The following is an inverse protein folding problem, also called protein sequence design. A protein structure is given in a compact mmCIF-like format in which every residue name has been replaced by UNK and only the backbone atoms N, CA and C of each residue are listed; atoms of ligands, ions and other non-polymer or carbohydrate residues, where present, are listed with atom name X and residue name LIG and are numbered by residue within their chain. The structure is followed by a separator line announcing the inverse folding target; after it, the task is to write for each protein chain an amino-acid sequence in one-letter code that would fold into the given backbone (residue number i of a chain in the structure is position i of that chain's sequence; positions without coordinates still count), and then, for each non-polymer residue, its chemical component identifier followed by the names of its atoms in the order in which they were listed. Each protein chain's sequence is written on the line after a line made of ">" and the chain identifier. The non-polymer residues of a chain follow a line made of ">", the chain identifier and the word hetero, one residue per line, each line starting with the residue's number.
data_IF_225041202137
#
_entry.id   IF_225041202137
#
_cell.length_a   1.000
_cell.length_b   1.000
_cell.length_c   1.000
_cell.angle_alpha   90.00
_cell.angle_beta   90.00
_cell.angle_gamma   90.00
#
_symmetry.space_group_name_H-M   'P 1'
#
loop_
_entity.id
_entity.type
_entity.pdbx_description
1 polymer ?
#
# COMPACT_ATOMS: atom_id res chain seq x y z
N UNK A 1 23.67 -2.61 -19.70
CA UNK A 1 23.51 -4.17 -20.49
C UNK A 1 24.96 -4.92 -20.44
N UNK A 2 26.27 -4.21 -20.43
CA UNK A 2 27.61 -4.68 -20.27
C UNK A 2 27.78 -5.30 -18.39
N UNK A 3 27.15 -5.29 -17.78
CA UNK A 3 27.17 -5.83 -16.00
C UNK A 3 26.75 -6.75 -16.13
N UNK A 4 25.47 -7.29 -17.15
CA UNK A 4 24.86 -8.47 -16.92
C UNK A 4 26.02 -9.70 -17.48
N UNK A 5 26.78 -9.25 -18.53
CA UNK A 5 27.70 -10.17 -19.18
C UNK A 5 29.10 -10.83 -17.64
N UNK A 6 29.27 -9.46 -17.35
CA UNK A 6 30.21 -10.01 -15.69
C UNK A 6 29.76 -11.16 -15.15
N UNK A 7 28.23 -11.34 -15.11
CA UNK A 7 28.04 -12.47 -13.74
C UNK A 7 27.71 -13.96 -14.20
N UNK A 8 27.78 -14.07 -15.83
CA UNK A 8 27.75 -15.45 -16.03
C UNK A 8 28.94 -16.01 -16.45
N UNK A 9 30.59 -15.89 -16.34
CA UNK A 9 31.30 -16.81 -15.92
C UNK A 9 32.02 -15.71 -15.16
N UNK A 10 32.77 -16.84 -13.92
CA UNK A 10 33.78 -16.82 -12.96
C UNK A 10 34.77 -16.19 -13.90
N UNK A 11 35.81 -15.08 -13.70
CA UNK A 11 37.42 -15.33 -14.59
C UNK A 11 37.79 -15.95 -14.25
N UNK A 12 38.72 -17.01 -15.23
CA UNK A 12 39.41 -17.90 -14.45
C UNK A 12 40.77 -17.69 -13.89
N UNK A 13 40.88 -16.72 -12.59
CA UNK A 13 41.52 -16.83 -11.46
C UNK A 13 41.88 -17.74 -11.29
N UNK A 14 43.39 -17.55 -10.51
CA UNK A 14 44.10 -19.23 -10.23
C UNK A 14 43.88 -19.94 -9.38
N UNK A 15 43.17 -21.35 -9.89
CA UNK A 15 42.79 -22.23 -9.07
C UNK A 15 44.19 -22.61 -7.85
N UNK A 16 44.36 -21.85 -7.30
CA UNK A 16 44.90 -22.54 -6.19
C UNK A 16 44.13 -22.12 -5.23
N UNK A 17 43.64 -23.71 -4.03
CA UNK A 17 42.87 -23.85 -3.30
C UNK A 17 43.28 -22.98 -1.55
N UNK A 18 42.54 -22.23 -1.74
CA UNK A 18 42.48 -21.12 -0.48
C UNK A 18 42.40 -19.88 -0.87
N UNK A 19 40.65 -19.39 -0.40
CA UNK A 19 40.16 -18.18 -0.34
C UNK A 19 40.62 -17.11 -1.79
N UNK A 20 39.62 -16.78 -2.70
CA UNK A 20 39.97 -16.07 -3.31
C UNK A 20 38.93 -14.66 -3.42
N UNK A 21 38.85 -13.42 -2.89
CA UNK A 21 38.31 -12.46 -2.36
C UNK A 21 38.09 -11.93 -4.25
N UNK A 22 37.36 -12.17 -5.26
CA UNK A 22 36.91 -11.36 -6.25
C UNK A 22 36.54 -10.14 -5.60
N UNK A 23 36.39 -8.75 -6.66
CA UNK A 23 35.44 -7.97 -5.73
C UNK A 23 34.40 -7.29 -6.77
N UNK A 24 34.24 -7.93 -7.58
CA UNK A 24 32.91 -7.81 -8.57
C UNK A 24 31.87 -8.68 -8.73
N UNK A 25 32.29 -9.51 -7.98
CA UNK A 25 30.82 -10.30 -7.97
C UNK A 25 29.73 -9.86 -6.43
N UNK A 26 28.62 -9.66 -6.40
CA UNK A 26 27.97 -8.66 -5.99
C UNK A 26 26.78 -9.50 -5.02
N UNK A 27 27.16 -10.88 -5.31
CA UNK A 27 26.13 -11.98 -4.22
C UNK A 27 27.39 -12.97 -3.86
N UNK A 28 27.19 -13.91 -2.69
CA UNK A 28 27.84 -14.59 -2.17
C UNK A 28 27.27 -15.87 -2.90
N UNK A 29 28.43 -16.26 -3.45
CA UNK A 29 28.21 -17.62 -4.53
C UNK A 29 29.22 -18.68 -4.04
N UNK A 30 28.71 -20.18 -3.79
CA UNK A 30 29.50 -21.33 -3.54
C UNK A 30 29.30 -22.00 -4.29
N UNK A 31 30.66 -22.55 -5.18
CA UNK A 31 30.74 -23.74 -6.25
C UNK A 31 31.68 -24.87 -5.68
N UNK A 32 31.20 -25.95 -5.95
CA UNK A 32 31.94 -27.24 -5.96
C UNK A 32 32.94 -27.43 -6.98
N UNK A 33 34.36 -27.20 -7.28
CA UNK A 33 34.70 -28.01 -8.28
C UNK A 33 35.87 -29.11 -7.82
N UNK A 34 36.31 -29.50 -8.64
CA UNK A 34 37.08 -31.16 -8.77
C UNK A 34 37.85 -30.78 -7.89
N UNK A 35 38.48 -29.70 -7.22
CA UNK A 35 39.85 -29.30 -6.22
C UNK A 35 38.69 -28.86 -4.94
N UNK A 36 37.30 -28.55 -4.67
CA UNK A 36 36.46 -28.51 -3.46
C UNK A 36 35.69 -27.89 -3.39
N UNK A 37 35.43 -26.89 -2.69
CA UNK A 37 34.31 -25.82 -2.49
C UNK A 37 35.01 -24.26 -2.25
N UNK A 38 34.95 -23.65 -3.44
CA UNK A 38 35.51 -22.53 -3.67
C UNK A 38 33.74 -21.41 -2.95
N UNK A 39 33.98 -20.59 -1.71
CA UNK A 39 33.22 -19.70 -0.98
C UNK A 39 33.53 -17.91 -1.73
N UNK A 40 32.80 -17.87 -2.34
CA UNK A 40 33.11 -16.37 -2.69
C UNK A 40 32.30 -15.28 -1.99
N UNK A 41 33.10 -14.44 -0.97
CA UNK A 41 32.41 -13.54 -0.11
C UNK A 41 32.52 -12.00 -0.81
N UNK A 42 31.61 -11.61 -1.17
CA UNK A 42 31.42 -10.22 -1.48
C UNK A 42 32.11 -8.81 -0.55
N UNK A 43 32.90 -7.82 -1.17
CA UNK A 43 33.22 -6.92 -0.11
C UNK A 43 32.30 -6.53 0.68
N UNK A 44 32.35 -6.00 2.00
CA UNK A 44 31.49 -5.68 2.87
C UNK A 44 30.94 -4.22 2.45
N UNK A 45 31.37 -3.47 1.99
CA UNK A 45 30.90 -2.37 1.39
C UNK A 45 29.33 -2.41 -0.07
N UNK A 46 29.09 -3.74 -0.57
CA UNK A 46 27.75 -4.23 -1.08
C UNK A 46 26.99 -4.70 -0.23
N UNK A 47 27.73 -4.93 0.69
CA UNK A 47 26.41 -5.57 1.77
C UNK A 47 25.96 -4.20 2.87
N UNK A 48 26.75 -3.05 3.03
CA UNK A 48 26.46 -2.07 3.59
C UNK A 48 25.75 -0.94 2.38
N UNK A 49 25.88 -0.99 1.02
CA UNK A 49 25.02 -0.31 -0.19
C UNK A 49 23.78 -1.39 0.12
N UNK A 50 23.66 -2.42 0.20
CA UNK A 50 22.16 -3.52 0.25
C UNK A 50 21.64 -3.23 1.43
N UNK A 51 21.79 -2.96 2.67
CA UNK A 51 21.49 -2.76 3.69
C UNK A 51 20.93 -1.10 4.04
N UNK A 52 21.67 -0.21 3.50
CA UNK A 52 21.06 1.47 2.92
C UNK A 52 20.27 1.32 2.49
N UNK A 53 20.29 0.49 1.01
CA UNK A 53 19.06 0.57 -0.27
C UNK A 53 17.66 0.23 0.26
N UNK A 54 17.91 -0.81 1.24
CA UNK A 54 16.70 -1.95 2.00
C UNK A 54 16.33 -0.83 3.05
N UNK A 55 16.89 -0.14 4.13
CA UNK A 55 16.58 1.00 5.12
C UNK A 55 15.99 2.04 4.31
N UNK A 56 16.40 2.56 3.38
CA UNK A 56 16.25 3.65 2.33
C UNK A 56 14.53 3.18 1.68
N UNK A 57 14.18 2.12 1.12
CA UNK A 57 13.07 1.29 0.58
C UNK A 57 12.05 1.04 1.82
N UNK A 58 12.45 0.81 2.80
CA UNK A 58 12.06 0.71 4.09
C UNK A 58 11.19 1.90 4.48
N UNK A 59 11.96 2.76 4.86
CA UNK A 59 11.64 4.59 4.91
C UNK A 59 10.62 4.94 4.40
N UNK A 60 10.82 4.51 2.85
CA UNK A 60 10.67 5.17 1.88
C UNK A 60 8.66 4.63 1.89
N UNK A 61 8.53 3.18 1.94
CA UNK A 61 7.20 2.42 2.06
C UNK A 61 6.40 3.28 3.67
N UNK A 62 7.64 3.12 4.61
CA UNK A 62 6.78 3.90 5.92
C UNK A 62 6.16 5.16 5.40
N UNK A 63 7.19 5.99 5.42
CA UNK A 63 6.38 7.64 4.78
C UNK A 63 5.32 7.25 3.78
N UNK A 64 5.28 6.76 2.71
CA UNK A 64 3.91 6.40 2.19
C UNK A 64 3.07 5.90 2.43
N UNK A 65 3.11 4.56 3.45
CA UNK A 65 2.20 3.88 4.65
C UNK A 65 1.34 5.15 5.48
N UNK A 66 2.06 5.88 6.08
CA UNK A 66 1.48 6.90 7.22
C UNK A 66 1.32 8.44 6.70
N UNK A 67 1.42 8.52 4.96
CA UNK A 67 0.85 9.94 4.29
C UNK A 67 -0.68 9.83 4.53
N UNK A 68 -0.91 11.57 4.72
CA UNK A 68 -0.25 12.83 4.63
C UNK A 68 0.59 12.82 6.12
N UNK A 69 0.72 12.05 6.93
CA UNK A 69 1.36 12.42 8.29
C UNK A 69 2.75 12.31 8.37
N UNK A 70 3.59 13.61 8.06
CA UNK A 70 5.20 13.37 8.41
C UNK A 70 5.54 12.43 9.03
N UNK A 71 6.85 12.17 8.92
CA UNK A 71 6.87 10.95 10.26
C UNK A 71 7.53 11.41 11.24
N UNK A 72 7.95 12.38 11.10
CA UNK A 72 8.83 13.45 12.10
C UNK A 72 7.72 13.78 12.96
N UNK A 73 6.48 14.13 12.93
CA UNK A 73 5.33 14.33 13.68
C UNK A 73 4.72 12.87 14.70
N UNK A 74 4.78 11.98 13.94
CA UNK A 74 4.91 10.76 14.84
C UNK A 74 5.38 9.99 15.71
N UNK A 75 7.17 10.70 15.70
CA UNK A 75 8.10 10.77 16.86
C UNK A 75 7.99 11.63 17.19
N UNK A 76 7.62 12.48 17.34
CA UNK A 76 7.24 13.69 17.97
C UNK A 76 5.93 13.25 19.31
N UNK A 77 4.93 12.97 18.68
CA UNK A 77 3.82 12.73 19.35
C UNK A 77 4.10 11.21 20.15
N UNK A 78 5.29 10.25 20.15
CA UNK A 78 5.07 9.52 20.37
C UNK A 78 6.32 9.81 21.67
N UNK A 79 7.45 10.39 21.42
CA UNK A 79 7.94 10.99 22.48
C UNK A 79 7.32 11.84 23.38
N UNK A 80 6.50 12.62 23.15
CA UNK A 80 5.15 13.31 23.86
C UNK A 80 4.58 12.98 25.07
N UNK A 81 3.82 11.46 24.56
CA UNK A 81 3.14 10.91 25.07
C UNK A 81 3.74 9.80 25.59
N UNK A 82 4.57 8.98 25.51
CA UNK A 82 5.60 8.70 26.08
C UNK A 82 6.25 9.13 27.37
N UNK A 83 6.35 10.15 27.51
CA UNK A 83 6.72 11.75 28.14
C UNK A 83 5.86 12.18 29.43
N UNK A 84 4.88 12.13 28.90
CA UNK A 84 3.22 12.16 29.90
C UNK A 84 3.21 10.86 30.45
N UNK A 85 2.81 9.48 29.76
CA UNK A 85 2.52 8.75 30.19
C UNK A 85 3.40 8.26 31.34
N UNK A 86 4.90 8.28 31.39
CA UNK A 86 5.39 7.96 31.94
C UNK A 86 5.86 8.83 33.35
N UNK A 87 5.54 10.21 33.60
CA UNK A 87 5.19 10.98 34.04
C UNK A 87 3.92 10.90 35.29
N UNK A 88 3.06 10.50 34.57
CA UNK A 88 1.73 9.82 35.29
C UNK A 88 1.53 8.71 36.11
N UNK A 89 1.15 9.13 37.22
CA UNK A 89 0.78 8.31 38.40
C UNK A 89 -0.35 7.29 37.75
N UNK A 90 -0.05 5.84 38.41
CA UNK A 90 -0.52 4.63 38.19
C UNK A 90 -2.07 4.24 37.96
N UNK A 91 -2.71 4.87 39.00
CA UNK A 91 -4.13 5.15 39.19
C UNK A 91 -4.62 6.15 37.43
N UNK A 92 -3.51 7.16 37.09
CA UNK A 92 -3.98 8.03 35.97
C UNK A 92 -4.74 7.51 35.32
N UNK A 93 -5.52 7.52 34.01
CA UNK A 93 -6.49 7.16 33.17
C UNK A 93 -5.74 6.24 31.51
N UNK A 94 -4.44 7.28 31.51
CA UNK A 94 -3.11 7.06 30.59
C UNK A 94 -3.03 5.33 31.03
N UNK A 95 -3.11 4.93 32.21
CA UNK A 95 -2.22 3.55 32.78
C UNK A 95 -3.12 2.89 32.92
N UNK A 96 -4.60 3.03 34.02
CA UNK A 96 -5.55 2.20 33.86
C UNK A 96 -7.10 2.66 33.39
N UNK A 97 -7.06 3.12 32.17
CA UNK A 97 -8.36 3.46 31.54
C UNK A 97 -8.44 1.59 30.24
N UNK A 98 -9.22 1.86 29.85
CA UNK A 98 -9.30 0.89 28.63
C UNK A 98 -9.07 0.48 27.91
N UNK A 99 -8.30 1.45 27.25
CA UNK A 99 -7.08 1.25 26.43
C UNK A 99 -5.82 1.12 26.66
N UNK A 100 -5.77 1.24 27.78
CA UNK A 100 -4.47 0.58 29.01
C UNK A 100 -4.69 -0.48 28.98
N UNK A 101 -5.89 -1.19 29.15
CA UNK A 101 -5.56 -2.56 29.47
C UNK A 101 -6.04 -3.31 28.75
N UNK A 102 -6.66 -2.69 27.39
CA UNK A 102 -6.70 -3.52 26.29
C UNK A 102 -4.88 -3.81 25.55
N UNK A 103 -4.29 -2.76 25.79
CA UNK A 103 -3.07 -2.73 25.73
C UNK A 103 -2.46 -3.58 26.57
N UNK A 104 -2.52 -3.70 27.97
CA UNK A 104 -1.85 -4.86 28.23
C UNK A 104 -2.09 -6.53 28.26
N UNK A 105 -3.28 -6.65 27.79
CA UNK A 105 -3.88 -7.93 27.56
C UNK A 105 -3.25 -8.50 26.20
N UNK A 106 -2.97 -7.62 25.53
CA UNK A 106 -2.19 -7.68 24.19
C UNK A 106 -0.50 -8.04 24.27
N UNK A 107 -0.60 -7.32 25.24
CA UNK A 107 1.26 -7.59 25.75
C UNK A 107 1.31 -8.83 26.08
N UNK A 108 0.73 -9.44 27.15
CA UNK A 108 0.79 -10.53 27.89
C UNK A 108 1.48 -11.27 27.06
N UNK A 109 0.24 -11.17 25.47
CA UNK A 109 0.79 -12.50 24.44
C UNK A 109 2.03 -12.32 23.63
N UNK A 110 2.71 -11.43 23.83
CA UNK A 110 4.26 -11.18 23.38
C UNK A 110 5.36 -11.75 24.68
N UNK A 111 6.07 -12.64 24.40
CA UNK A 111 6.97 -13.11 25.11
C UNK A 111 7.76 -12.21 25.14
N UNK A 112 8.38 -11.20 24.31
CA UNK A 112 9.84 -10.49 24.14
C UNK A 112 8.90 -9.71 24.88
N UNK A 113 7.81 -8.77 25.23
CA UNK A 113 7.65 -7.54 26.19
C UNK A 113 8.00 -7.90 27.55
N UNK A 114 7.47 -8.86 27.87
CA UNK A 114 7.42 -9.11 29.31
C UNK A 114 8.91 -9.45 30.18
N UNK A 115 10.36 -9.20 29.02
CA UNK A 115 11.75 -9.18 29.64
C UNK A 115 11.95 -7.78 30.44
N UNK A 116 10.79 -6.90 29.65
CA UNK A 116 11.31 -5.62 30.50
C UNK A 116 10.98 -5.16 31.36
N UNK A 117 11.78 -4.65 32.65
CA UNK A 117 10.82 -3.55 33.34
C UNK A 117 9.82 -3.05 33.10
N UNK A 118 9.13 -3.07 33.96
CA UNK A 118 7.81 -2.54 33.91
C UNK A 118 7.97 -0.54 33.35
N UNK A 119 8.27 0.04 33.64
CA UNK A 119 8.63 1.60 33.27
C UNK A 119 9.02 1.78 31.48
N UNK A 120 10.16 0.70 30.81
CA UNK A 120 10.42 0.41 29.76
C UNK A 120 9.11 0.19 29.26
N UNK A 121 8.10 -1.37 30.05
CA UNK A 121 7.17 -1.84 29.05
C UNK A 121 5.86 -0.73 28.93
N UNK A 122 5.66 0.32 29.70
CA UNK A 122 4.78 1.64 29.58
C UNK A 122 5.24 2.60 28.43
N UNK A 123 6.80 2.69 28.93
CA UNK A 123 7.09 3.33 27.77
C UNK A 123 6.62 3.29 26.05
N UNK A 124 7.11 1.42 25.72
CA UNK A 124 7.25 0.92 25.02
C UNK A 124 5.44 0.52 24.46
N UNK A 125 4.71 0.11 25.52
CA UNK A 125 2.68 0.06 24.82
C UNK A 125 2.47 1.91 24.43
N UNK A 126 2.98 2.65 25.17
CA UNK A 126 2.89 4.15 24.84
C UNK A 126 2.91 4.97 23.21
N UNK A 127 4.36 4.20 22.92
CA UNK A 127 4.67 4.40 21.46
C UNK A 127 3.88 3.16 21.02
N UNK A 128 3.55 2.10 20.53
CA UNK A 128 2.58 1.54 20.29
C UNK A 128 1.45 1.60 20.12
N UNK A 129 1.19 2.17 21.18
CA UNK A 129 -0.68 3.45 20.77
C UNK A 129 -0.61 4.05 20.09
N UNK A 130 0.68 4.99 20.17
CA UNK A 130 0.41 6.11 19.12
C UNK A 130 1.03 5.85 17.42
N UNK A 131 1.84 4.68 17.66
CA UNK A 131 2.32 4.64 16.15
C UNK A 131 0.87 4.20 15.74
N UNK A 132 0.13 3.20 16.28
CA UNK A 132 -1.30 2.57 16.00
C UNK A 132 -2.48 3.79 15.65
N UNK A 133 -2.43 4.58 16.67
CA UNK A 133 -3.54 5.69 16.38
C UNK A 133 -3.15 6.44 15.27
N UNK A 134 -1.73 7.25 15.20
CA UNK A 134 -1.54 7.69 14.05
C UNK A 134 -1.81 6.99 12.41
N UNK A 135 -1.27 5.57 12.89
CA UNK A 135 -2.00 4.96 11.34
C UNK A 135 -3.65 4.68 11.34
N UNK A 136 -4.14 4.41 12.22
CA UNK A 136 -5.79 4.87 11.89
C UNK A 136 -6.05 6.21 11.50
N UNK A 137 -6.06 7.21 12.41
CA UNK A 137 -6.14 8.50 11.38
C UNK A 137 -5.35 8.54 10.33
N UNK A 138 -4.41 8.27 9.59
CA UNK A 138 -3.70 8.90 8.10
C UNK A 138 -5.07 7.33 7.58
N UNK A 139 -5.48 6.45 8.25
CA UNK A 139 -6.36 5.51 7.28
C UNK A 139 -7.42 6.17 7.02
N UNK A 140 -8.07 6.82 8.22
CA UNK A 140 -9.06 8.20 7.58
C UNK A 140 -8.85 8.87 6.76
N UNK A 141 -8.26 10.07 7.16
CA UNK A 141 -7.53 10.58 6.03
C UNK A 141 -7.88 10.28 5.18
N UNK A 142 -7.02 8.83 4.32
CA UNK A 142 -7.08 8.52 3.14
C UNK A 142 -8.72 8.11 2.38
N UNK A 143 -9.64 7.63 3.26
CA UNK A 143 -10.89 7.50 3.04
C UNK A 143 -11.44 8.50 2.83
N UNK A 144 -11.48 9.45 3.66
CA UNK A 144 -12.34 10.58 3.14
C UNK A 144 -11.73 11.26 1.99
N UNK A 145 -10.49 11.08 1.35
CA UNK A 145 -9.71 11.43 0.17
C UNK A 145 -10.11 10.77 -0.81
N UNK A 146 -10.38 9.36 -0.58
CA UNK A 146 -11.09 8.67 -1.81
C UNK A 146 -12.38 8.94 -1.90
N UNK A 147 -13.56 9.21 -1.11
CA UNK A 147 -14.60 9.36 -1.03
C UNK A 147 -14.66 10.69 -1.91
N UNK A 148 -13.79 12.03 -1.84
CA UNK A 148 -13.59 12.80 -2.18
C UNK A 148 -13.10 12.80 -3.77
N UNK A 149 -12.53 12.49 -4.15
CA UNK A 149 -11.63 11.93 -5.51
C UNK A 149 -12.54 11.17 -6.13
N UNK A 150 -13.79 10.52 -5.35
CA UNK A 150 -14.79 9.44 -5.87
C UNK A 150 -15.80 10.21 -6.45
N UNK A 151 -16.14 11.06 -6.18
CA UNK A 151 -16.73 12.40 -6.78
C UNK A 151 -16.64 12.88 -8.55
N UNK A 152 -17.18 12.46 -8.98
CA UNK A 152 -17.11 12.91 -11.01
C UNK A 152 -17.86 13.88 -11.09
N UNK A 153 -18.51 14.94 -10.38
CA UNK A 153 -19.30 15.94 -10.83
C UNK A 153 -18.98 16.96 -11.44
N UNK A 154 -17.63 17.14 -11.41
CA UNK A 154 -17.28 18.18 -11.66
C UNK A 154 -16.64 17.93 -13.59
N UNK A 155 -16.66 16.70 -14.08
CA UNK A 155 -16.56 16.37 -15.12
C UNK A 155 -17.50 16.42 -16.05
N UNK A 156 -18.75 16.80 -15.66
CA UNK A 156 -20.13 17.29 -16.31
C UNK A 156 -20.17 18.72 -17.11
N UNK A 157 -20.61 18.50 -18.50
CA UNK A 157 -19.93 19.82 -19.16
C UNK A 157 -21.50 20.67 -19.34
N UNK A 158 -22.13 20.64 -17.90
CA UNK A 158 -22.68 21.91 -18.04
C UNK A 158 -21.99 23.17 -17.58
N UNK A 159 -22.28 24.14 -18.34
CA UNK A 159 -21.97 25.53 -18.14
C UNK A 159 -21.96 26.44 -16.83
N UNK A 160 -23.44 25.50 -16.00
CA UNK A 160 -23.16 26.11 -14.31
C UNK A 160 -22.37 24.53 -13.45
N UNK A 161 -21.42 24.89 -12.48
CA UNK A 161 -21.36 24.25 -11.53
C UNK A 161 -21.84 23.85 -10.37
N UNK A 162 -22.60 23.49 -9.77
CA UNK A 162 -23.42 22.84 -8.72
C UNK A 162 -22.89 23.49 -7.53
N UNK A 163 -23.37 24.22 -6.35
CA UNK A 163 -22.43 24.08 -5.25
C UNK A 163 -22.15 23.19 -4.70
N UNK A 164 -21.92 22.01 -4.98
CA UNK A 164 -21.57 20.79 -4.48
C UNK A 164 -20.28 20.57 -5.42
N UNK A 165 -20.17 20.76 -6.53
CA UNK A 165 -18.72 21.04 -6.91
C UNK A 165 -18.26 22.10 -6.44
N UNK A 166 -18.65 23.27 -5.77
CA UNK A 166 -18.09 24.18 -5.67
C UNK A 166 -17.01 23.84 -4.38
N UNK A 167 -18.22 23.28 -3.20
CA UNK A 167 -17.58 23.04 -2.06
C UNK A 167 -16.70 22.15 -2.11
N UNK A 168 -16.74 20.76 -3.15
CA UNK A 168 -15.61 19.67 -3.52
C UNK A 168 -14.68 20.49 -3.90
N UNK A 169 -14.48 21.10 -4.83
CA UNK A 169 -13.50 22.16 -5.24
C UNK A 169 -12.45 22.54 -4.13
N UNK A 170 -13.49 23.53 -3.29
CA UNK A 170 -12.82 24.44 -2.29
C UNK A 170 -12.06 23.40 -1.38
N UNK A 171 -12.72 21.69 -0.85
CA UNK A 171 -12.46 21.35 0.15
C UNK A 171 -11.03 20.70 -0.44
N UNK A 172 -11.21 20.10 -1.89
CA UNK A 172 -10.24 19.69 -2.24
C UNK A 172 -8.73 20.10 -2.59
N UNK A 173 -8.88 22.29 -2.60
CA UNK A 173 -7.58 22.48 -2.67
C UNK A 173 -7.22 22.59 -1.66
N UNK A 174 -8.11 23.67 -0.70
CA UNK A 174 -7.79 23.46 0.53
C UNK A 174 -6.82 23.07 1.59
N UNK A 175 -7.51 21.45 1.69
CA UNK A 175 -7.16 20.39 2.27
C UNK A 175 -5.79 19.35 1.82
N UNK A 176 -5.89 19.52 0.77
CA UNK A 176 -4.97 18.42 -0.19
C UNK A 176 -4.15 18.68 -1.12
N UNK A 177 -4.37 19.38 -1.83
CA UNK A 177 -3.84 20.04 -3.51
C UNK A 177 -2.64 21.08 -2.90
N UNK A 178 -2.70 21.70 -1.93
CA UNK A 178 -1.81 22.74 -1.50
C UNK A 178 -0.91 22.21 -0.43
N UNK A 179 -1.29 21.03 -0.31
CA UNK A 179 -0.21 19.88 0.59
C UNK A 179 0.15 18.58 -0.28
N UNK A 180 0.23 18.75 -1.32
CA UNK A 180 0.68 17.26 -2.37
C UNK A 180 1.85 17.38 -1.80
N UNK A 181 2.43 15.99 -1.78
CA UNK A 181 3.84 15.46 -1.29
C UNK A 181 4.21 15.35 -2.99
N UNK A 182 5.30 15.97 -2.43
CA UNK A 182 6.68 16.03 -4.14
C UNK A 182 6.79 14.37 -4.28
N UNK A 183 6.07 13.32 -3.62
CA UNK A 183 6.53 12.28 -3.91
C UNK A 183 5.31 11.39 -4.96
N UNK A 184 6.04 11.02 -6.08
CA UNK A 184 5.08 10.17 -7.17
C UNK A 184 4.20 9.22 -6.91
N UNK A 185 4.30 8.19 -5.87
CA UNK A 185 3.24 7.52 -5.34
C UNK A 185 3.18 7.64 -4.11
N UNK A 186 2.70 8.68 -3.25
CA UNK A 186 2.45 9.02 -2.33
C UNK A 186 0.54 9.12 -2.15
N UNK A 187 0.26 9.11 -3.50
CA UNK A 187 -1.71 9.21 -3.38
C UNK A 187 -1.75 7.50 -4.28
N UNK A 188 -1.16 6.70 -4.62
CA UNK A 188 -1.37 5.78 -5.03
C UNK A 188 -2.65 4.99 -4.36
N UNK A 189 -2.55 4.96 -3.06
CA UNK A 189 -3.26 4.59 -2.03
C UNK A 189 -4.58 5.15 -1.63
N UNK A 190 -4.60 6.37 -2.35
CA UNK A 190 -5.73 7.39 -2.17
C UNK A 190 -7.04 7.54 -3.33
N UNK A 191 -6.10 6.67 -4.93
CA UNK A 191 -7.29 6.62 -5.77
C UNK A 191 -8.71 5.77 -4.95
N UNK A 192 -9.19 5.93 -5.80
CA UNK A 192 -10.42 5.36 -6.10
C UNK A 192 -10.66 4.18 -6.65
N UNK A 193 -11.35 2.94 -6.25
CA UNK A 193 -10.83 1.57 -7.16
C UNK A 193 -11.99 2.14 -8.71
N UNK A 194 -12.19 0.90 -9.36
CA UNK A 194 -12.95 1.66 -10.70
C UNK A 194 -13.82 0.68 -10.13
N UNK A 195 -15.30 1.71 -10.43
CA UNK A 195 -16.51 1.83 -10.29
C UNK A 195 -17.27 0.38 -10.96
N UNK A 196 -17.34 -0.60 -10.80
CA UNK A 196 -18.52 -1.73 -11.08
C UNK A 196 -19.44 -1.21 -11.81
N UNK A 197 -19.74 -1.34 -13.53
CA UNK A 197 -20.74 -0.88 -14.23
C UNK A 197 -21.86 -1.71 -14.10
N UNK A 198 -22.98 -1.57 -14.18
CA UNK A 198 -24.66 -2.04 -14.03
C UNK A 198 -24.77 -2.94 -15.18
N UNK A 199 -24.94 -3.98 -15.61
CA UNK A 199 -24.82 -5.28 -16.23
C UNK A 199 -26.42 -4.51 -16.99
N UNK A 200 -27.11 -4.20 -17.01
CA UNK A 200 -28.50 -3.71 -17.84
C UNK A 200 -27.80 -2.45 -18.72
N UNK A 201 -26.87 -1.41 -17.51
CA UNK A 201 -26.44 -0.16 -18.75
C UNK A 201 -25.30 -0.02 -19.42
N UNK A 202 -24.71 -1.58 -19.23
CA UNK A 202 -23.28 -2.34 -19.84
C UNK A 202 -24.15 -2.63 -21.57
N UNK A 203 -25.05 -3.80 -21.15
CA UNK A 203 -25.77 -3.91 -22.15
C UNK A 203 -26.60 -3.08 -23.12
N UNK A 204 -27.34 -2.38 -22.46
CA UNK A 204 -28.00 -1.07 -23.41
C UNK A 204 -26.86 -0.18 -24.39
N UNK A 205 -25.63 -0.24 -23.17
CA UNK A 205 -24.74 1.05 -24.36
C UNK A 205 -24.35 -0.35 -25.67
N UNK A 206 -24.57 -1.58 -25.29
CA UNK A 206 -24.05 -2.51 -26.14
C UNK A 206 -24.49 -2.69 -27.59
N UNK A 207 -25.67 -2.41 -27.02
CA UNK A 207 -26.82 -2.60 -28.44
C UNK A 207 -26.88 -1.54 -29.13
N UNK A 208 -26.90 -0.37 -28.07
CA UNK A 208 -26.63 1.35 -29.00
C UNK A 208 -25.86 1.41 -30.08
N UNK A 209 -24.35 0.63 -29.17
CA UNK A 209 -22.76 0.47 -29.82
C UNK A 209 -23.02 0.11 -31.16
N UNK A 210 -23.64 -0.90 -31.32
CA UNK A 210 -23.71 -2.36 -32.68
C UNK A 210 -24.79 -1.95 -33.21
N UNK A 211 -25.95 -1.41 -33.32
CA UNK A 211 -26.90 -0.84 -34.13
C UNK A 211 -26.65 -0.45 -34.84
N UNK A 212 -25.86 0.45 -35.26
CA UNK A 212 -25.70 1.23 -36.87
C UNK A 212 -24.80 -0.14 -37.84
N UNK A 213 -24.26 -0.72 -36.96
CA UNK A 213 -23.53 -1.93 -37.63
C UNK A 213 -24.22 -2.88 -38.77
N UNK A 214 -25.22 -3.09 -37.52
CA UNK A 214 -26.05 -4.26 -38.17
C UNK A 214 -27.35 -4.20 -38.96
N UNK A 215 -27.52 -5.09 -39.76
CA UNK A 215 -28.66 -5.02 -40.18
C UNK A 215 -30.23 -5.31 -39.11
N UNK A 216 -31.38 -4.98 -39.45
CA UNK A 216 -32.70 -5.17 -38.83
C UNK A 216 -32.59 -6.53 -38.02
N UNK A 217 -32.60 -7.58 -39.11
CA UNK A 217 -32.76 -9.21 -38.63
C UNK A 217 -32.07 -9.52 -37.37
N UNK A 218 -30.27 -9.10 -37.66
CA UNK A 218 -29.55 -9.19 -36.65
C UNK A 218 -29.38 -8.65 -35.72
N UNK A 219 -30.44 -7.45 -35.38
CA UNK A 219 -29.99 -6.03 -34.54
C UNK A 219 -31.61 -7.33 -33.19
N UNK A 220 -32.47 -7.68 -33.81
CA UNK A 220 -33.71 -8.37 -32.96
C UNK A 220 -32.93 -9.81 -32.70
N UNK A 221 -32.33 -10.27 -33.35
CA UNK A 221 -31.41 -11.88 -32.44
C UNK A 221 -30.41 -10.97 -31.75
N UNK A 222 -29.96 -10.33 -31.92
CA UNK A 222 -28.85 -9.46 -30.42
C UNK A 222 -29.39 -9.26 -29.54
N UNK A 223 -31.14 -8.35 -29.63
CA UNK A 223 -31.93 -7.66 -28.86
C UNK A 223 -32.45 -9.27 -27.83
N UNK A 224 -32.80 -10.13 -28.37
CA UNK A 224 -33.18 -11.40 -27.85
C UNK A 224 -32.07 -11.67 -26.73
N UNK A 225 -30.98 -11.60 -27.55
CA UNK A 225 -29.52 -13.07 -26.98
C UNK A 225 -29.46 -11.89 -25.97
N UNK A 226 -29.53 -10.43 -25.73
CA UNK A 226 -29.31 -9.53 -24.80
C UNK A 226 -30.14 -9.63 -23.39
N UNK A 227 -31.56 -9.93 -24.04
CA UNK A 227 -32.34 -10.17 -22.63
C UNK A 227 -32.45 -11.56 -21.64
N UNK A 228 -32.69 -12.54 -22.66
CA UNK A 228 -32.01 -13.94 -22.19
C UNK A 228 -30.62 -13.66 -21.34
N UNK A 229 -29.65 -13.10 -21.86
CA UNK A 229 -28.55 -12.94 -20.88
C UNK A 229 -28.68 -12.38 -19.67
N UNK A 230 -29.39 -11.10 -19.48
CA UNK A 230 -29.97 -10.39 -18.45
C UNK A 230 -30.71 -11.11 -17.44
N UNK A 231 -31.24 -12.00 -18.17
CA UNK A 231 -32.18 -12.58 -17.28
C UNK A 231 -31.86 -14.11 -16.71
N UNK A 232 -30.89 -14.53 -17.19
CA UNK A 232 -30.38 -16.34 -16.87
C UNK A 232 -29.05 -15.90 -16.02
N UNK A 233 -28.34 -15.42 -17.04
CA UNK A 233 -26.66 -15.58 -16.55
C UNK A 233 -25.78 -14.30 -16.19
N UNK A 234 -26.72 -13.18 -16.29
CA UNK A 234 -26.26 -11.77 -15.74
C UNK A 234 -25.90 -11.62 -13.98
N UNK A 235 -26.47 -12.42 -12.89
CA UNK A 235 -26.66 -12.29 -12.22
C UNK A 235 -25.42 -12.78 -11.16
N UNK A 236 -25.65 -14.31 -11.78
CA UNK A 236 -24.55 -15.16 -11.66
C UNK A 236 -23.26 -14.64 -11.97
N UNK A 237 -22.23 -13.85 -13.05
CA UNK A 237 -21.52 -13.06 -13.36
C UNK A 237 -20.64 -11.90 -12.69
N UNK A 238 -22.33 -11.10 -12.52
CA UNK A 238 -21.89 -9.89 -11.85
C UNK A 238 -21.30 -10.39 -10.26
N UNK A 239 -21.76 -11.26 -9.48
CA UNK A 239 -21.45 -11.95 -8.35
C UNK A 239 -19.99 -11.96 -8.17
N UNK A 240 -19.78 -12.52 -8.97
CA UNK A 240 -18.21 -13.23 -9.09
C UNK A 240 -17.25 -11.95 -9.61
N UNK A 241 -17.62 -11.31 -10.47
CA UNK A 241 -16.85 -9.77 -10.73
C UNK A 241 -17.29 -9.20 -9.71
N UNK A 242 -18.04 -8.79 -8.99
CA UNK A 242 -18.08 -8.31 -7.61
C UNK A 242 -17.69 -8.76 -6.74
N UNK A 243 -17.09 -9.93 -6.34
CA UNK A 243 -16.32 -10.66 -5.24
C UNK A 243 -14.73 -10.45 -5.84
N UNK A 244 -14.77 -10.55 -6.84
CA UNK A 244 -13.40 -9.90 -7.35
C UNK A 244 -13.18 -8.46 -7.36
N UNK A 245 -13.96 -7.59 -7.62
CA UNK A 245 -13.74 -6.07 -6.98
C UNK A 245 -13.70 -5.66 -6.17
N UNK A 246 -14.04 -6.67 -4.81
CA UNK A 246 -13.57 -6.62 -3.56
C UNK A 246 -12.47 -7.23 -2.83
N UNK A 247 -11.96 -7.56 -3.55
CA UNK A 247 -10.25 -8.59 -3.63
C UNK A 247 -9.15 -7.68 -4.64
N UNK A 248 -9.59 -6.95 -5.58
CA UNK A 248 -8.56 -6.34 -6.20
C UNK A 248 -8.75 -4.74 -6.17
N UNK A 249 -7.34 -3.87 -6.51
CA UNK A 249 -7.37 -2.35 -6.49
C UNK A 249 -8.20 -2.12 -8.11
N UNK A 250 -7.64 -2.78 -8.70
CA UNK A 250 -8.47 -2.78 -10.01
C UNK A 250 -8.61 -3.96 -10.77
N UNK A 251 -9.95 -4.80 -11.08
CA UNK A 251 -10.58 -5.49 -11.33
C UNK A 251 -10.10 -5.94 -12.99
N UNK A 252 -9.57 -5.15 -13.40
CA UNK A 252 -9.04 -5.35 -15.05
C UNK A 252 -7.84 -5.40 -15.36
N UNK A 253 -6.89 -5.63 -13.99
CA UNK A 253 -6.04 -5.74 -14.40
C UNK A 253 -5.57 -7.29 -13.27
#
# INVERSE_FOLDING_TARGET
>A
MAEARLAVHPMPGLQRAGFEVDTNVKVCQAFVGKQGLVVYIPHPRYWLRGVRRWAWKALNKTRVAFHPVPLWTIGVATAGVCGVVLRSEKSSWFRSGWVANALWRMDDLSPIARRLPVNLRVGYLAAEATVIGMGAFAAVQRFFLRRLLSYQGWLDRKNHKTLKTKVWGLLMTKLYLNRISEQLYAYQWCLPKLPLPSVKDTVAKYLTTVEPLMDATEMEAHKEMATKFIKEESWSLQWRLWLLWLGKRNYVS
#
